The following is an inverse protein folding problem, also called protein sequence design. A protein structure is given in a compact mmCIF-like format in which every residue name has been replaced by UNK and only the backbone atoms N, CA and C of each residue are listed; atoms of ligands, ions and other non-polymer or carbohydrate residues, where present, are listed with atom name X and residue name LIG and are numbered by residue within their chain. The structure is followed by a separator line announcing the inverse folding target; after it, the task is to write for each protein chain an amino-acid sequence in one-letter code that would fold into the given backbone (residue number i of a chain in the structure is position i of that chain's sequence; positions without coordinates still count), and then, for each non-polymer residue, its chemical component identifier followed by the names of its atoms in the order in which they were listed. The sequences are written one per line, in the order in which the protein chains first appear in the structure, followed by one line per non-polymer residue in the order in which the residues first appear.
data_IF_117589064337
#
_entry.id   IF_117589064337
#
_cell.length_a   1.000
_cell.length_b   1.000
_cell.length_c   1.000
_cell.angle_alpha   90.00
_cell.angle_beta   90.00
_cell.angle_gamma   90.00
#
_symmetry.space_group_name_H-M   'P 1'
#
loop_
_entity.id
_entity.type
_entity.pdbx_description
1 polymer ?
#
# COMPACT_ATOMS: atom_id res chain seq x y z
N UNK A 1 17.09 -0.09 14.81
CA UNK A 1 15.87 0.10 13.97
C UNK A 1 15.20 1.30 14.42
N UNK A 2 15.20 2.60 13.40
CA UNK A 2 14.39 3.53 13.72
C UNK A 2 12.92 3.60 14.75
N UNK A 3 12.71 4.36 15.23
CA UNK A 3 11.05 4.85 15.46
C UNK A 3 10.13 4.90 15.00
N UNK A 4 8.82 4.71 14.59
CA UNK A 4 8.08 5.49 13.66
C UNK A 4 8.19 6.53 13.75
N UNK A 5 7.93 7.16 14.94
CA UNK A 5 8.10 8.70 15.34
C UNK A 5 9.52 9.59 14.29
N UNK A 6 11.07 8.89 14.44
CA UNK A 6 11.60 8.77 14.13
C UNK A 6 11.81 9.18 12.41
N UNK A 7 11.40 8.18 12.23
CA UNK A 7 10.81 7.70 10.37
C UNK A 7 9.86 9.02 10.00
N UNK A 8 9.29 9.59 10.66
CA UNK A 8 7.93 10.16 10.51
C UNK A 8 8.21 11.55 10.38
N UNK A 9 9.24 11.62 11.43
CA UNK A 9 9.81 13.28 11.74
C UNK A 9 10.78 13.76 10.42
N UNK A 10 12.07 12.49 10.40
CA UNK A 10 12.51 12.42 8.72
C UNK A 10 11.83 12.92 7.79
N UNK A 11 10.97 12.21 7.33
CA UNK A 11 10.15 12.55 6.33
C UNK A 11 9.41 13.82 6.46
N UNK A 12 8.94 14.32 7.14
CA UNK A 12 7.54 15.50 7.29
C UNK A 12 7.97 17.00 6.32
N UNK A 13 9.87 16.95 6.40
CA UNK A 13 10.10 18.08 5.20
C UNK A 13 9.33 17.55 3.77
N UNK A 14 9.52 15.94 3.27
CA UNK A 14 8.81 15.83 2.17
C UNK A 14 7.30 15.25 2.26
N UNK A 15 6.86 15.15 3.41
CA UNK A 15 5.22 15.21 2.98
C UNK A 15 4.36 16.53 3.27
N UNK A 16 5.03 17.53 3.61
CA UNK A 16 5.15 18.52 3.40
C UNK A 16 4.84 19.65 2.43
N UNK A 17 6.44 18.84 1.08
CA UNK A 17 6.58 18.82 0.04
C UNK A 17 5.65 18.43 -1.40
N UNK A 18 5.12 16.78 -0.57
CA UNK A 18 4.05 16.30 -1.48
C UNK A 18 2.30 16.96 -1.32
N UNK A 19 2.49 17.63 0.15
CA UNK A 19 0.92 18.14 0.05
C UNK A 19 0.73 19.77 -0.87
N UNK A 20 1.69 20.48 -1.17
CA UNK A 20 2.39 21.54 -2.27
C UNK A 20 1.56 20.87 -3.69
N UNK A 21 2.00 19.64 -3.83
CA UNK A 21 1.27 19.43 -5.42
C UNK A 21 0.12 19.26 -5.93
N UNK A 22 0.18 19.90 -7.09
CA UNK A 22 -1.01 19.73 -7.99
C UNK A 22 -1.69 18.81 -8.41
N UNK A 23 -2.68 17.37 -7.69
CA UNK A 23 -2.73 16.41 -7.85
C UNK A 23 -2.41 15.82 -10.05
N UNK A 24 -1.43 15.03 -10.37
CA UNK A 24 -1.11 14.33 -11.30
C UNK A 24 -0.89 12.92 -11.19
N UNK A 25 -0.81 12.26 -12.18
CA UNK A 25 -0.51 10.84 -12.37
C UNK A 25 0.64 10.67 -12.70
N UNK A 26 1.77 11.25 -13.23
CA UNK A 26 3.30 11.92 -13.52
C UNK A 26 3.98 12.86 -13.14
N UNK A 27 4.22 13.40 -12.78
CA UNK A 27 5.30 14.43 -12.60
C UNK A 27 6.58 14.61 -13.16
N UNK A 28 6.92 15.98 -13.37
CA UNK A 28 8.60 16.26 -13.95
C UNK A 28 9.20 16.88 -12.67
N UNK A 29 10.50 16.52 -12.29
CA UNK A 29 11.47 16.88 -11.44
C UNK A 29 11.50 18.30 -11.45
N UNK A 30 11.75 18.62 -12.72
CA UNK A 30 12.49 20.12 -13.27
C UNK A 30 10.82 20.85 -13.13
N UNK A 31 9.98 20.53 -13.77
CA UNK A 31 8.83 21.60 -14.25
C UNK A 31 7.34 21.31 -12.77
N UNK A 32 7.76 20.52 -12.19
CA UNK A 32 6.95 20.57 -10.90
C UNK A 32 7.62 20.47 -9.47
N UNK A 33 8.41 19.77 -9.53
CA UNK A 33 9.29 19.31 -7.79
C UNK A 33 10.03 20.95 -7.46
N UNK A 34 10.89 21.74 -8.72
CA UNK A 34 12.42 22.49 -8.28
C UNK A 34 11.43 23.80 -8.00
N UNK A 35 10.25 24.30 -8.78
CA UNK A 35 9.40 25.24 -7.93
C UNK A 35 8.62 25.13 -6.67
N UNK A 36 8.30 24.19 -6.19
CA UNK A 36 7.86 24.12 -4.56
C UNK A 36 9.29 23.81 -3.88
N UNK A 37 10.05 23.04 -4.42
CA UNK A 37 11.32 22.95 -3.24
C UNK A 37 13.11 23.98 -3.64
N UNK A 38 12.57 24.97 -4.14
CA UNK A 38 13.43 26.40 -4.43
C UNK A 38 14.73 25.79 -4.99
N UNK A 39 15.11 24.24 -5.24
CA UNK A 39 16.22 23.54 -6.04
C UNK A 39 16.13 22.23 -6.66
N UNK A 40 16.68 21.61 -7.63
CA UNK A 40 16.56 20.41 -7.95
C UNK A 40 17.32 19.46 -7.00
N UNK A 41 18.50 19.77 -6.02
CA UNK A 41 18.96 19.31 -4.99
C UNK A 41 17.96 19.12 -3.68
N UNK A 42 17.51 19.87 -3.36
CA UNK A 42 16.64 20.27 -2.61
C UNK A 42 15.14 19.41 -3.10
N UNK A 43 14.43 19.39 -4.08
CA UNK A 43 13.09 18.45 -5.19
C UNK A 43 14.25 16.70 -5.27
N UNK A 44 14.94 16.51 -5.02
CA UNK A 44 16.03 15.14 -5.04
C UNK A 44 15.67 14.93 -3.43
N UNK A 45 15.97 15.91 -2.89
CA UNK A 45 16.04 15.08 -1.09
C UNK A 45 15.01 14.83 -0.96
N UNK A 46 13.84 15.62 -0.82
CA UNK A 46 12.15 15.65 -0.58
C UNK A 46 11.54 14.52 -1.19
N UNK A 47 12.05 13.78 -2.20
CA UNK A 47 11.56 12.47 -3.17
C UNK A 47 12.39 11.78 -2.36
N UNK A 48 13.31 11.58 -2.08
CA UNK A 48 13.78 10.30 -1.45
C UNK A 48 13.60 10.01 -0.07
N UNK A 49 13.29 11.10 0.65
CA UNK A 49 12.52 10.78 1.89
C UNK A 49 10.83 9.93 1.42
N UNK A 50 10.18 10.59 0.39
CA UNK A 50 9.16 9.82 0.29
C UNK A 50 9.15 8.66 -0.20
N UNK A 51 10.35 8.75 -1.34
CA UNK A 51 10.68 7.24 -1.89
C UNK A 51 10.72 6.36 -0.84
N UNK A 52 11.55 6.87 0.34
CA UNK A 52 12.20 5.57 1.74
C UNK A 52 11.12 5.19 2.03
N UNK A 53 9.88 6.37 2.36
CA UNK A 53 8.67 5.55 2.85
C UNK A 53 7.99 4.59 1.82
N UNK A 54 8.19 4.54 0.72
CA UNK A 54 7.01 4.05 -0.30
C UNK A 54 6.05 5.09 -0.72
N UNK A 55 6.01 6.16 -0.65
CA UNK A 55 5.06 7.23 -0.90
C UNK A 55 5.38 8.00 -2.01
N UNK A 56 6.94 7.43 -2.78
CA UNK A 56 7.06 8.03 -3.75
C UNK A 56 7.37 7.21 -5.27
N UNK A 57 7.67 7.34 -6.02
CA UNK A 57 8.76 6.08 -7.19
C UNK A 57 9.18 7.54 -7.80
N UNK A 58 10.67 7.33 -7.94
CA UNK A 58 11.37 8.10 -9.12
C UNK A 58 11.79 7.59 -10.21
N UNK A 59 11.91 7.90 -10.93
CA UNK A 59 12.60 7.05 -12.70
C UNK A 59 12.96 8.49 -13.40
N UNK A 60 14.21 8.48 -13.34
CA UNK A 60 15.24 9.61 -14.19
C UNK A 60 14.76 10.68 -13.87
N UNK A 61 14.03 11.60 -14.59
CA UNK A 61 13.35 12.83 -14.16
C UNK A 61 12.12 12.81 -13.96
N UNK A 62 10.88 12.05 -13.78
CA UNK A 62 10.17 11.89 -13.50
C UNK A 62 9.79 11.35 -12.33
N UNK A 63 8.94 11.04 -11.72
CA UNK A 63 7.85 11.18 -10.11
C UNK A 63 6.59 10.78 -10.31
N UNK A 64 6.31 9.67 -9.24
CA UNK A 64 4.67 9.52 -8.97
C UNK A 64 4.88 9.61 -7.31
N UNK A 65 3.58 10.29 -7.30
CA UNK A 65 3.02 10.54 -5.57
C UNK A 65 2.15 9.54 -5.50
N UNK A 66 2.23 8.64 -4.21
CA UNK A 66 1.40 7.50 -4.40
C UNK A 66 0.35 8.13 -3.50
N UNK A 67 -0.78 8.00 -3.54
CA UNK A 67 -2.23 8.70 -2.89
C UNK A 67 -2.20 8.83 -1.51
N UNK A 68 -1.33 7.52 -0.50
CA UNK A 68 -1.37 7.53 0.72
C UNK A 68 -0.86 8.77 1.28
N UNK A 69 0.35 9.50 0.37
CA UNK A 69 0.91 10.61 0.88
C UNK A 69 0.27 12.11 1.24
N UNK A 70 -1.26 12.00 0.51
CA UNK A 70 -1.90 13.10 0.72
C UNK A 70 -2.74 12.39 2.49
N UNK A 71 -2.99 11.57 3.10
CA UNK A 71 -3.49 11.67 4.43
C UNK A 71 -2.96 12.51 5.24
N UNK A 72 -4.21 12.67 6.22
CA UNK A 72 -3.20 13.56 7.63
C UNK A 72 -1.86 12.58 8.03
N UNK A 73 -0.85 13.82 8.74
CA UNK A 73 0.08 13.22 9.39
C UNK A 73 -0.03 11.67 10.55
N UNK A 74 -1.35 11.80 11.53
CA UNK A 74 -2.06 10.82 12.45
C UNK A 74 -1.72 9.26 12.09
N UNK A 75 -3.07 9.47 10.44
CA UNK A 75 -2.66 8.91 9.81
C UNK A 75 -1.85 8.38 8.90
N UNK A 76 -0.51 8.90 8.20
CA UNK A 76 0.51 8.59 8.11
C UNK A 76 1.67 7.61 9.11
N UNK A 77 1.33 8.09 10.27
CA UNK A 77 2.05 7.42 11.18
C UNK A 77 1.61 6.10 11.13
N UNK A 78 0.22 5.81 11.39
CA UNK A 78 -0.43 4.29 11.14
C UNK A 78 -0.32 3.51 10.25
N UNK A 79 0.02 4.42 9.02
CA UNK A 79 0.43 3.79 7.40
C UNK A 79 2.12 2.96 7.66
N UNK A 80 3.07 3.27 8.09
CA UNK A 80 4.09 3.45 8.08
C UNK A 80 4.36 1.91 8.31
N UNK A 81 4.20 1.10 9.03
CA UNK A 81 4.30 -0.67 8.98
C UNK A 81 3.93 -0.89 7.67
N UNK A 82 2.44 -0.79 6.77
CA UNK A 82 2.14 -1.13 5.66
C UNK A 82 3.27 -0.74 4.54
N UNK A 83 3.66 0.47 4.69
CA UNK A 83 4.60 1.44 3.93
C UNK A 83 5.24 0.33 3.81
N UNK A 84 6.13 0.09 4.95
CA UNK A 84 7.35 -0.49 5.14
C UNK A 84 7.32 -2.11 4.69
N UNK A 85 6.45 -2.84 4.87
CA UNK A 85 5.70 -3.95 4.03
C UNK A 85 5.88 -4.09 3.06
N UNK A 86 4.92 -3.40 2.09
CA UNK A 86 4.79 -3.30 0.76
C UNK A 86 5.74 -2.67 0.32
N UNK A 87 6.91 -1.90 0.22
CA UNK A 87 7.91 -1.27 0.07
C UNK A 87 9.27 -2.80 -0.31
N UNK A 88 9.03 -3.59 0.96
CA UNK A 88 9.87 -4.58 0.97
C UNK A 88 9.33 -6.11 0.42
N UNK A 89 8.08 -5.83 -0.16
CA UNK A 89 7.34 -7.11 -0.13
C UNK A 89 8.01 -7.65 -1.69
N UNK A 90 8.27 -8.74 -1.38
CA UNK A 90 8.44 -10.45 -2.51
C UNK A 90 7.34 -10.35 -3.27
N UNK A 91 7.66 -10.43 -4.33
CA UNK A 91 6.74 -11.13 -5.31
C UNK A 91 6.96 -12.39 -6.14
N UNK A 92 6.29 -13.71 -6.25
CA UNK A 92 6.39 -14.84 -6.82
C UNK A 92 5.02 -15.03 -7.65
N UNK A 93 5.16 -15.61 -8.63
CA UNK A 93 4.49 -16.38 -9.54
C UNK A 93 5.53 -18.10 -10.54
N UNK A 94 4.51 -18.83 -10.64
CA UNK A 94 4.76 -19.65 -11.10
C UNK A 94 4.02 -19.87 -12.73
N UNK A 95 3.11 -19.85 -12.61
CA UNK A 95 1.97 -19.52 -13.97
C UNK A 95 1.24 -18.67 -14.11
N UNK A 96 1.51 -17.32 -13.15
CA UNK A 96 1.03 -16.03 -13.53
C UNK A 96 -0.55 -15.89 -13.58
N UNK A 97 -1.05 -16.83 -12.37
CA UNK A 97 -2.63 -17.50 -12.98
C UNK A 97 -2.83 -17.57 -11.68
N UNK A 98 -4.39 -17.68 -11.73
CA UNK A 98 -4.94 -18.28 -10.57
C UNK A 98 -4.41 -19.30 -9.48
N UNK A 99 -4.35 -20.60 -10.23
CA UNK A 99 -3.67 -21.48 -9.67
C UNK A 99 -2.55 -21.35 -8.71
N UNK A 100 -1.98 -20.37 -8.59
CA UNK A 100 -1.05 -19.76 -8.20
C UNK A 100 -1.08 -19.21 -6.76
N UNK A 101 -1.83 -18.59 -6.79
CA UNK A 101 -2.90 -17.87 -5.70
C UNK A 101 -3.49 -18.90 -4.72
N UNK A 102 -3.98 -19.70 -5.47
CA UNK A 102 -4.98 -21.18 -4.98
C UNK A 102 -4.03 -22.09 -3.83
N UNK A 103 -3.00 -22.30 -4.63
CA UNK A 103 -1.73 -23.28 -4.23
C UNK A 103 -1.05 -22.26 -2.96
N UNK A 104 -1.03 -21.02 -3.30
CA UNK A 104 -0.23 -20.53 -1.92
C UNK A 104 -1.51 -20.31 -0.60
N UNK A 105 -3.27 -20.05 -0.86
CA UNK A 105 -3.78 -20.58 -0.13
C UNK A 105 -4.32 -21.43 0.54
N UNK A 106 -3.56 -22.53 0.08
CA UNK A 106 -4.04 -24.47 0.56
C UNK A 106 -2.61 -24.00 1.24
N UNK A 107 -1.55 -23.47 1.30
CA UNK A 107 -0.47 -23.87 2.06
C UNK A 107 0.36 -22.67 2.72
N UNK A 108 -0.88 -21.91 3.19
CA UNK A 108 -0.07 -20.35 3.94
C UNK A 108 0.59 -21.25 5.06
N UNK A 109 1.53 -20.69 5.99
CA UNK A 109 2.25 -21.43 7.02
C UNK A 109 1.56 -20.41 8.49
N UNK A 110 1.58 -21.44 9.59
CA UNK A 110 0.31 -20.87 10.35
C UNK A 110 0.94 -19.53 11.23
N UNK A 111 -0.06 -18.83 11.53
CA UNK A 111 0.00 -17.47 11.71
C UNK A 111 -0.28 -16.57 10.40
N UNK A 112 -0.17 -16.80 9.06
CA UNK A 112 -0.17 -15.77 8.41
C UNK A 112 -1.49 -14.87 8.09
N UNK A 113 -1.41 -14.58 7.47
CA UNK A 113 -2.69 -12.86 7.55
C UNK A 113 -2.93 -12.81 6.08
N UNK A 114 -4.20 -13.08 5.34
CA UNK A 114 -4.39 -12.64 3.58
C UNK A 114 -4.64 -10.88 3.72
N UNK A 115 -4.40 -10.05 3.38
CA UNK A 115 -4.79 -8.67 3.32
C UNK A 115 -4.67 -8.30 2.00
N UNK A 116 -5.53 -6.99 1.36
CA UNK A 116 -5.51 -6.03 0.61
C UNK A 116 -6.51 -6.82 -0.04
N UNK A 117 -6.32 -6.96 -2.05
CA UNK A 117 -7.53 -7.68 -3.01
C UNK A 117 -8.24 -8.74 -2.03
N UNK A 118 -8.09 -9.80 -2.06
CA UNK A 118 -8.49 -10.78 -1.74
C UNK A 118 -9.27 -10.60 -0.49
N UNK A 119 -8.53 -10.34 1.21
CA UNK A 119 -9.43 -10.04 2.14
C UNK A 119 -10.27 -8.57 2.37
N UNK A 120 -10.05 -7.58 1.45
CA UNK A 120 -10.79 -6.02 1.35
C UNK A 120 -12.05 -6.84 0.18
N UNK A 121 -11.37 -7.56 -0.95
CA UNK A 121 -13.19 -7.99 -1.93
C UNK A 121 -13.82 -9.50 -0.92
N UNK A 122 -13.28 -10.04 0.03
CA UNK A 122 -13.88 -11.00 0.98
C UNK A 122 -15.10 -10.14 2.25
N UNK A 123 -14.52 -9.02 2.35
CA UNK A 123 -15.46 -8.51 3.51
C UNK A 123 -16.35 -7.52 2.77
N UNK A 124 -15.74 -7.00 1.64
CA UNK A 124 -16.59 -5.97 0.99
C UNK A 124 -17.45 -6.33 -0.34
N UNK A 125 -16.96 -7.25 -1.17
CA UNK A 125 -17.27 -7.68 -2.24
C UNK A 125 -17.42 -7.01 -3.76
N UNK A 126 -16.06 -5.60 -3.23
CA UNK A 126 -16.82 -4.50 -4.03
C UNK A 126 -15.40 -4.69 -5.31
N UNK A 127 -14.68 -4.88 -5.10
CA UNK A 127 -13.18 -4.93 -6.39
C UNK A 127 -13.10 -6.44 -6.63
N UNK A 128 -13.11 -7.05 -8.21
CA UNK A 128 -12.23 -8.02 -8.39
C UNK A 128 -10.80 -8.62 -8.13
N UNK A 129 -10.31 -9.29 -6.65
CA UNK A 129 -8.60 -9.29 -6.30
C UNK A 129 -7.76 -10.19 -7.48
N UNK A 130 -6.77 -9.01 -7.40
CA UNK A 130 -5.80 -9.68 -8.42
C UNK A 130 -4.20 -10.11 -7.90
N UNK A 131 -4.38 -9.91 -6.96
CA UNK A 131 -2.87 -10.18 -6.50
C UNK A 131 -3.61 -11.07 -5.39
N UNK A 132 -2.63 -11.69 -4.61
CA UNK A 132 -3.01 -12.31 -3.26
C UNK A 132 -1.55 -11.53 -2.27
N UNK A 133 -1.81 -10.59 -1.10
CA UNK A 133 -0.79 -10.28 -0.43
C UNK A 133 -1.34 -11.47 0.33
N UNK A 134 0.24 -11.58 1.40
CA UNK A 134 0.27 -12.26 2.54
C UNK A 134 0.92 -11.88 3.39
N UNK A 135 0.72 -11.58 4.95
CA UNK A 135 1.41 -11.31 5.68
C UNK A 135 2.61 -12.44 6.27
N UNK A 136 3.65 -13.22 6.57
CA UNK A 136 4.40 -13.71 6.78
C UNK A 136 5.44 -13.57 8.06
N UNK A 137 5.06 -14.29 8.88
CA UNK A 137 6.51 -14.52 10.16
C UNK A 137 8.06 -14.53 9.52
N UNK A 138 8.24 -15.25 8.74
CA UNK A 138 9.80 -15.14 8.19
C UNK A 138 9.34 -15.32 6.65
N UNK A 139 10.10 -14.31 6.05
CA UNK A 139 9.77 -14.29 4.71
C UNK A 139 10.48 -15.03 4.12
N UNK A 140 11.37 -14.90 4.27
CA UNK A 140 13.35 -15.75 3.59
C UNK A 140 12.42 -17.67 3.74
N UNK A 141 12.02 -18.20 4.97
CA UNK A 141 11.52 -19.46 5.13
C UNK A 141 10.11 -19.82 4.00
N UNK A 142 9.06 -18.91 3.93
CA UNK A 142 8.40 -19.00 3.32
C UNK A 142 8.75 -18.56 1.60
N UNK A 143 9.77 -17.85 1.25
CA UNK A 143 10.18 -17.47 0.00
C UNK A 143 10.71 -18.67 -0.60
N UNK A 144 11.77 -19.19 0.38
CA UNK A 144 12.29 -20.31 -0.25
C UNK A 144 11.18 -21.75 -0.27
N UNK A 145 10.65 -21.69 0.23
CA UNK A 145 9.20 -22.98 0.48
C UNK A 145 8.71 -22.51 -1.22
N UNK A 146 8.30 -21.47 -1.48
CA UNK A 146 7.69 -21.16 -2.87
C UNK A 146 8.94 -21.20 -3.89
N UNK A 147 9.78 -21.19 -3.76
CA UNK A 147 11.08 -21.61 -4.77
C UNK A 147 11.28 -23.27 -5.16
N UNK A 148 11.11 -24.01 -3.86
CA UNK A 148 11.19 -25.31 -4.02
C UNK A 148 9.70 -25.80 -4.35
N UNK A 149 8.95 -25.21 -4.54
CA UNK A 149 7.49 -25.73 -5.01
C UNK A 149 7.33 -24.70 -7.05
N UNK A 150 8.39 -24.58 -7.45
CA UNK A 150 8.94 -23.76 -9.07
C UNK A 150 8.08 -22.71 -8.75
N UNK A 151 7.98 -21.43 -8.26
CA UNK A 151 7.87 -20.31 -7.92
C UNK A 151 9.11 -19.36 -8.26
N UNK A 152 8.98 -18.30 -8.93
CA UNK A 152 10.10 -17.67 -9.66
C UNK A 152 9.84 -16.00 -8.37
N UNK A 153 11.04 -15.88 -7.89
CA UNK A 153 10.89 -14.28 -8.03
C UNK A 153 10.65 -13.39 -8.94
N UNK A 154 9.89 -12.20 -8.58
CA UNK A 154 9.96 -11.00 -9.65
C UNK A 154 8.63 -10.52 -9.66
N UNK A 155 8.96 -8.88 -10.64
CA UNK A 155 8.29 -8.26 -10.44
C UNK A 155 6.64 -8.26 -10.88
N UNK A 156 6.07 -9.35 -11.42
CA UNK A 156 5.43 -9.62 -12.30
C UNK A 156 4.22 -10.97 -11.43
N UNK A 157 4.28 -11.11 -10.16
CA UNK A 157 3.93 -12.40 -9.75
C UNK A 157 2.76 -11.79 -8.98
N UNK A 158 1.87 -12.75 -9.13
CA UNK A 158 0.24 -12.21 -8.14
C UNK A 158 0.43 -12.74 -6.57
N UNK A 159 1.78 -13.78 -6.11
CA UNK A 159 1.72 -14.04 -4.87
C UNK A 159 2.80 -12.88 -4.38
N UNK A 160 2.23 -12.09 -3.03
CA UNK A 160 2.90 -11.03 -2.61
C UNK A 160 3.21 -11.29 -1.10
N UNK A 161 4.24 -11.90 -0.93
CA UNK A 161 4.92 -11.76 0.83
C UNK A 161 5.67 -10.86 1.13
N UNK A 162 4.23 -10.11 2.34
CA UNK A 162 5.21 -9.28 3.11
C UNK A 162 5.12 -9.74 4.43
N UNK A 163 6.57 -8.81 5.01
CA UNK A 163 7.22 -9.26 6.46
C UNK A 163 5.65 -8.85 7.78
N UNK A 164 5.36 -9.68 7.80
CA UNK A 164 4.18 -9.06 9.37
C UNK A 164 5.06 -8.54 10.56
N UNK A 165 4.39 -7.78 10.78
CA UNK A 165 5.26 -6.63 11.51
C UNK A 165 4.10 -6.85 13.18
N UNK A 166 5.25 -6.91 14.32
CA UNK A 166 4.19 -7.43 15.42
C UNK A 166 3.09 -6.25 15.34
N UNK A 167 2.00 -7.05 16.25
CA UNK A 167 0.59 -6.29 16.75
C UNK A 167 -0.23 -5.61 15.93
N UNK A 168 -0.72 -6.32 14.72
CA UNK A 168 -2.15 -6.49 14.09
C UNK A 168 -2.67 -6.79 15.27
N UNK A 169 -3.66 -5.97 15.77
CA UNK A 169 -4.93 -6.53 16.43
C UNK A 169 -6.06 -6.30 16.26
N UNK A 170 -6.66 -5.95 15.12
CA UNK A 170 -7.74 -5.70 14.25
C UNK A 170 -7.22 -6.10 12.74
N UNK A 171 -7.88 -7.21 12.25
CA UNK A 171 -7.91 -7.33 10.95
C UNK A 171 -8.41 -6.54 10.18
N UNK A 172 -9.77 -6.39 10.10
CA UNK A 172 -10.47 -5.39 9.19
C UNK A 172 -9.64 -4.54 9.23
N UNK A 173 -9.77 -3.39 10.22
CA UNK A 173 -8.37 -2.17 10.15
C UNK A 173 -7.31 -1.80 9.77
N UNK A 174 -6.62 -3.20 9.90
CA UNK A 174 -4.99 -3.44 8.93
C UNK A 174 -5.19 -3.48 7.59
N UNK A 175 -6.57 -4.19 7.65
CA UNK A 175 -6.76 -4.09 6.23
C UNK A 175 -6.98 -3.09 4.90
N UNK A 176 -7.88 -2.25 5.73
CA UNK A 176 -7.98 -0.71 5.83
C UNK A 176 -6.66 -0.01 5.82
N UNK A 177 -5.55 0.08 6.53
CA UNK A 177 -4.91 0.56 6.56
C UNK A 177 -3.27 0.05 5.31
N UNK A 178 -3.71 -1.15 5.12
CA UNK A 178 -2.94 -1.70 3.56
C UNK A 178 -3.12 -0.96 2.18
N UNK A 179 -4.70 -1.33 2.08
CA UNK A 179 -5.52 -0.93 1.25
C UNK A 179 -5.20 0.76 1.00
N UNK A 180 -4.75 1.84 1.98
CA UNK A 180 -4.35 3.17 2.06
C UNK A 180 -3.15 3.01 1.74
N UNK A 181 -2.48 2.09 2.58
CA UNK A 181 -0.73 2.29 1.91
C UNK A 181 -0.37 2.20 0.43
N UNK A 182 -1.35 1.05 0.18
CA UNK A 182 -1.13 0.33 -1.31
C UNK A 182 -1.40 1.37 -2.36
N UNK A 183 -2.07 1.98 -1.96
CA UNK A 183 -2.45 3.44 -3.01
C UNK A 183 -3.35 2.88 -4.28
N UNK A 184 -3.61 3.94 -5.19
CA UNK A 184 -3.59 3.44 -6.42
C UNK A 184 -5.58 3.32 -6.45
N UNK A 185 -5.51 1.61 -6.97
CA UNK A 185 -6.90 1.23 -7.16
C UNK A 185 -7.32 1.23 -5.50
N UNK A 186 -6.33 0.54 -4.68
CA UNK A 186 -7.01 -0.31 -3.94
C UNK A 186 -7.60 1.32 -2.47
N UNK A 187 -7.08 2.45 -3.03
CA UNK A 187 -8.03 3.28 -2.47
C UNK A 187 -9.30 3.27 -2.32
N UNK A 188 -10.16 2.80 -3.18
CA UNK A 188 -11.45 2.32 -3.75
C UNK A 188 -11.72 1.26 -2.63
N UNK A 189 -10.90 0.53 -2.04
CA UNK A 189 -11.24 -0.93 -1.36
C UNK A 189 -11.35 -0.10 -0.08
N UNK A 190 -10.19 0.62 -0.11
CA UNK A 190 -9.83 1.32 1.30
C UNK A 190 -11.54 1.93 1.97
N UNK A 191 -12.58 2.99 0.71
CA UNK A 191 -13.26 3.70 1.16
C UNK A 191 -14.68 2.43 1.25
N UNK A 192 -14.68 1.23 0.62
CA UNK A 192 -15.77 0.38 0.76
C UNK A 192 -15.66 -0.06 2.41
N UNK A 193 -14.66 -0.54 2.61
CA UNK A 193 -14.06 -1.29 4.31
C UNK A 193 -14.69 0.10 5.33
N UNK A 194 -14.17 1.38 4.97
CA UNK A 194 -14.95 2.29 5.75
C UNK A 194 -16.13 2.46 5.82
N UNK A 195 -16.71 2.49 4.44
CA UNK A 195 -18.41 2.71 4.73
C UNK A 195 -19.27 1.61 5.37
N UNK A 196 -18.13 0.45 5.14
CA UNK A 196 -18.91 -0.56 5.54
C UNK A 196 -19.36 -1.12 7.44
N UNK A 197 -17.68 -1.05 7.68
CA UNK A 197 -17.04 -1.52 8.79
C UNK A 197 -16.61 -0.15 9.90
N UNK A 198 -16.62 0.89 9.26
CA UNK A 198 -16.31 1.87 9.92
C UNK A 198 -16.47 2.57 11.38
N UNK A 199 -17.80 1.93 11.74
CA UNK A 199 -18.11 1.59 13.09
C UNK A 199 -16.89 1.38 13.91
N UNK A 200 -15.88 0.08 13.23
CA UNK A 200 -15.24 -0.86 14.10
C UNK A 200 -13.91 -0.86 14.56
N UNK A 201 -13.15 1.13 13.88
CA UNK A 201 -12.32 1.36 14.23
C UNK A 201 -11.92 2.56 14.10
N UNK A 202 -11.25 3.72 14.80
CA UNK A 202 -11.66 4.67 15.09
C UNK A 202 -10.41 5.47 14.08
N UNK A 203 -9.47 5.07 12.85
CA UNK A 203 -8.94 5.98 12.28
C UNK A 203 -9.62 5.37 11.16
N UNK A 204 -9.85 7.52 10.46
CA UNK A 204 -11.00 7.36 9.36
C UNK A 204 -10.02 7.95 7.98
N UNK A 205 -9.87 7.90 7.22
CA UNK A 205 -9.18 8.23 6.20
C UNK A 205 -9.32 9.27 5.73
N UNK A 206 -8.58 10.46 5.06
CA UNK A 206 -9.16 11.48 3.95
C UNK A 206 -9.26 10.84 2.71
N UNK A 207 -10.37 11.13 1.98
CA UNK A 207 -10.87 10.06 0.58
C UNK A 207 -11.08 11.41 -0.30
N UNK A 208 -10.74 11.96 -1.53
CA UNK A 208 -11.21 12.61 -2.79
C UNK A 208 -12.83 12.21 -2.53
N UNK A 209 -13.91 13.23 -2.90
CA UNK A 209 -15.18 13.09 -2.56
C UNK A 209 -15.73 12.18 -4.08
N UNK A 210 -15.34 12.28 -5.34
CA UNK A 210 -15.42 11.68 -6.41
C UNK A 210 -15.53 10.46 -6.26
N UNK A 211 -14.00 9.91 -5.24
CA UNK A 211 -14.03 8.09 -5.04
C UNK A 211 -14.93 8.08 -4.35
N UNK A 212 -15.55 8.32 -3.15
CA UNK A 212 -16.53 8.23 -2.29
C UNK A 212 -17.77 7.98 -2.98
N UNK A 213 -18.19 8.65 -3.80
CA UNK A 213 -19.71 8.91 -4.38
C UNK A 213 -19.30 7.85 -5.49
N UNK A 214 -17.98 7.45 -5.92
CA UNK A 214 -18.29 6.24 -7.03
C UNK A 214 -17.84 5.29 -6.14
N UNK A 215 -17.65 4.80 -5.10
CA UNK A 215 -17.90 4.09 -4.49
C UNK A 215 -19.90 3.20 -3.79
N UNK A 216 -20.17 4.66 -3.45
CA UNK A 216 -21.17 4.39 -3.03
C UNK A 216 -22.22 3.68 -3.88
N UNK A 217 -21.93 4.72 -5.21
CA UNK A 217 -22.82 4.20 -6.42
C UNK A 217 -22.70 2.35 -6.73
N UNK A 218 -21.78 2.36 -6.89
CA UNK A 218 -21.06 0.49 -7.18
C UNK A 218 -21.37 -0.34 -6.42
N UNK A 219 -21.50 0.25 -4.79
CA UNK A 219 -21.67 -0.90 -3.90
C UNK A 219 -23.38 -0.68 -3.71
N UNK A 220 -24.22 -0.04 -3.91
CA UNK A 220 -25.88 0.36 -4.06
C UNK A 220 -26.02 -0.20 -5.55
N UNK A 221 -25.19 -0.62 -6.37
CA UNK A 221 -25.93 -1.53 -7.35
C UNK A 221 -25.63 -3.08 -7.29
N UNK A 222 -24.66 -3.40 -6.27
CA UNK A 222 -24.30 -4.88 -5.94
C UNK A 222 -25.05 -5.30 -4.80
N UNK A 223 -26.26 -4.54 -4.40
CA UNK A 223 -27.06 -5.01 -3.60
C UNK A 223 -28.23 -5.82 -3.75
#
# INVERSE_FOLDING_TARGET
MQTITEMMYTAESGIRFASKLTPKISYSVKDDAVPIAGSISTAYRRLSLLENLGLATIHRSQFQINRAARQPMYILEKLVPSLIALKNAKRFGRKYHISDINFVKNNLPDGSFITLDYRAWDVTKFQTPLDLYVYVTDIEKTAKFLKDNDFNEGTKGHVVLLQKQPNIKNDIEQVYLDCIAKGGRSILDAIAIELKYGEQFDIKGRFDIQDILKVQDDMQTTS
#
